data_IF_386302575094
#
_entry.id   IF_386302575094
#
_cell.length_a   1.000
_cell.length_b   1.000
_cell.length_c   1.000
_cell.angle_alpha   90.00
_cell.angle_beta   90.00
_cell.angle_gamma   90.00
#
_symmetry.space_group_name_H-M   'P 1'
#
loop_
_entity.id
_entity.type
_entity.pdbx_description
1 polymer ?
#
# COMPACT_ATOMS: atom_id res chain seq x y z
N UNK A 1 -48.66 -12.93 -17.20
CA UNK A 1 -47.08 -12.91 -17.52
C UNK A 1 -46.21 -14.00 -16.52
N UNK A 2 -45.80 -14.75 -16.84
CA UNK A 2 -44.88 -15.68 -16.11
C UNK A 2 -43.32 -14.99 -16.11
N UNK A 3 -43.10 -14.84 -14.72
CA UNK A 3 -41.48 -14.19 -15.04
C UNK A 3 -40.96 -15.72 -14.84
N UNK A 4 -39.33 -15.92 -15.41
CA UNK A 4 -38.48 -16.74 -14.97
C UNK A 4 -37.93 -16.91 -13.72
N UNK A 5 -37.91 -18.45 -13.14
CA UNK A 5 -37.80 -18.05 -11.55
C UNK A 5 -35.82 -17.49 -11.47
N UNK A 6 -35.91 -16.85 -10.17
CA UNK A 6 -34.46 -16.17 -10.51
C UNK A 6 -33.91 -17.01 -8.90
N UNK A 7 -32.60 -17.52 -10.08
CA UNK A 7 -32.14 -19.18 -8.85
C UNK A 7 -30.56 -18.02 -8.99
N UNK A 8 -30.01 -18.23 -7.60
CA UNK A 8 -28.87 -17.31 -6.89
C UNK A 8 -28.40 -18.70 -6.30
N UNK A 9 -26.88 -18.71 -6.89
CA UNK A 9 -25.49 -19.12 -6.47
C UNK A 9 -25.10 -18.79 -5.44
N UNK A 10 -25.22 -18.98 -4.68
CA UNK A 10 -24.83 -18.77 -3.18
C UNK A 10 -22.93 -19.76 -2.85
N UNK A 11 -21.95 -19.25 -3.55
CA UNK A 11 -20.57 -19.80 -2.72
C UNK A 11 -19.83 -19.37 -1.81
N UNK A 12 -20.48 -20.29 -0.54
CA UNK A 12 -19.22 -19.87 0.60
C UNK A 12 -17.67 -20.19 0.52
N UNK A 13 -16.82 -19.73 0.14
CA UNK A 13 -15.66 -19.73 0.51
C UNK A 13 -14.97 -19.62 1.72
N UNK A 14 -14.47 -20.67 2.50
CA UNK A 14 -13.91 -20.15 3.64
C UNK A 14 -12.43 -18.78 3.15
N UNK A 15 -12.77 -17.88 3.45
CA UNK A 15 -11.41 -17.48 3.63
C UNK A 15 -10.83 -17.03 5.43
N UNK A 16 -9.16 -16.76 5.12
CA UNK A 16 -9.02 -16.74 6.52
C UNK A 16 -9.06 -15.08 6.51
N UNK A 17 -9.45 -15.05 8.20
CA UNK A 17 -9.47 -14.03 8.72
C UNK A 17 -8.49 -12.80 8.20
N UNK A 18 -9.18 -11.98 8.09
CA UNK A 18 -8.12 -10.92 8.01
C UNK A 18 -7.19 -9.75 9.46
N UNK A 19 -6.29 -10.18 9.33
CA UNK A 19 -5.77 -9.92 10.90
C UNK A 19 -5.19 -8.35 10.68
N UNK A 20 -5.57 -7.51 11.59
CA UNK A 20 -5.40 -5.81 11.10
C UNK A 20 -5.21 -5.51 12.55
N UNK A 21 -4.89 -4.15 12.61
CA UNK A 21 -4.61 -3.55 14.02
C UNK A 21 -4.91 -1.91 13.45
N UNK A 22 -5.84 -1.12 14.14
CA UNK A 22 -6.09 0.31 14.15
C UNK A 22 -4.79 1.23 15.20
N UNK A 23 -4.37 2.45 14.26
CA UNK A 23 -3.42 2.77 15.20
C UNK A 23 -3.23 4.50 14.11
N UNK A 24 -3.40 5.25 15.92
CA UNK A 24 -3.30 7.02 15.16
C UNK A 24 -1.93 7.52 14.71
N UNK A 25 -0.96 7.93 13.64
CA UNK A 25 0.19 8.70 13.62
C UNK A 25 -0.12 9.90 13.29
N UNK A 26 1.17 10.48 13.55
CA UNK A 26 1.55 11.65 13.45
C UNK A 26 1.95 11.94 12.13
N UNK A 27 1.99 12.64 11.61
CA UNK A 27 2.70 13.38 10.30
C UNK A 27 4.13 12.63 9.93
N UNK A 28 4.42 12.59 9.26
CA UNK A 28 6.22 11.87 8.96
C UNK A 28 6.48 12.29 8.00
N UNK A 29 7.95 12.40 7.52
CA UNK A 29 8.33 12.73 5.97
C UNK A 29 9.28 11.17 5.31
N UNK A 30 9.01 11.12 4.20
CA UNK A 30 9.37 9.86 3.34
C UNK A 30 10.67 10.52 2.41
N UNK A 31 11.54 10.35 2.06
CA UNK A 31 12.27 10.10 0.82
C UNK A 31 12.21 8.66 0.19
N UNK A 32 12.20 8.95 -1.18
CA UNK A 32 12.37 7.79 -2.04
C UNK A 32 13.06 8.43 -3.44
N UNK A 33 12.12 7.52 -4.69
CA UNK A 33 12.13 7.97 -6.26
C UNK A 33 10.18 7.35 -6.39
N UNK A 34 10.11 8.33 -6.94
CA UNK A 34 8.70 8.14 -8.16
C UNK A 34 9.24 7.84 -9.65
N UNK A 35 7.39 7.12 -9.58
CA UNK A 35 7.18 6.95 -11.23
C UNK A 35 5.80 7.00 -11.19
N UNK A 36 5.15 7.37 -12.00
CA UNK A 36 3.75 7.26 -12.83
C UNK A 36 3.30 6.45 -12.97
N UNK A 37 2.11 6.41 -12.32
CA UNK A 37 1.11 5.21 -12.97
C UNK A 37 0.16 5.52 -13.59
N UNK A 38 -0.12 4.29 -14.70
CA UNK A 38 -0.85 4.30 -15.93
C UNK A 38 -2.42 4.40 -15.35
N UNK A 39 -3.46 4.61 -15.82
CA UNK A 39 -4.86 4.76 -15.50
C UNK A 39 -4.95 2.87 -15.75
N UNK A 40 -4.88 1.83 -16.45
CA UNK A 40 -4.51 0.95 -16.78
C UNK A 40 -4.60 0.19 -15.23
N UNK A 41 -4.88 -0.04 -14.51
CA UNK A 41 -4.36 -1.10 -13.58
C UNK A 41 -3.65 -2.56 -13.73
N UNK A 42 -4.16 -3.16 -14.97
CA UNK A 42 -3.41 -3.97 -15.48
C UNK A 42 -1.87 -3.93 -15.96
N UNK A 43 -1.74 -2.63 -16.34
CA UNK A 43 0.05 -2.02 -16.95
C UNK A 43 0.49 -2.07 -15.22
N UNK A 44 -0.25 -1.60 -14.13
CA UNK A 44 0.87 -1.06 -13.10
C UNK A 44 1.02 -2.56 -12.26
N UNK A 45 0.43 -3.45 -12.19
CA UNK A 45 0.96 -4.52 -12.16
C UNK A 45 2.00 -5.84 -12.51
N UNK A 46 2.07 -4.90 -13.94
CA UNK A 46 3.81 -5.02 -14.50
C UNK A 46 5.06 -4.16 -14.36
N UNK A 47 4.91 -2.82 -14.68
CA UNK A 47 5.04 -2.14 -14.15
C UNK A 47 5.83 -1.29 -13.06
N UNK A 48 4.90 -1.68 -12.14
CA UNK A 48 5.29 -1.34 -10.30
C UNK A 48 6.67 -2.32 -10.21
N UNK A 49 6.42 -3.92 -10.42
CA UNK A 49 7.55 -4.86 -10.06
C UNK A 49 8.83 -4.45 -10.64
N UNK A 50 8.55 -4.19 -12.12
CA UNK A 50 9.45 -3.68 -12.55
C UNK A 50 10.55 -2.38 -11.78
N UNK A 51 9.71 -1.53 -11.87
CA UNK A 51 10.26 -0.45 -10.61
C UNK A 51 11.17 -0.85 -9.87
N UNK A 52 10.46 -1.95 -8.79
CA UNK A 52 11.48 -2.28 -7.75
C UNK A 52 12.62 -3.09 -8.04
N UNK A 53 12.19 -3.53 -9.44
CA UNK A 53 13.69 -4.49 -9.39
C UNK A 53 14.87 -3.44 -10.38
N UNK A 54 14.06 -2.46 -11.02
CA UNK A 54 15.23 -1.29 -11.18
C UNK A 54 16.15 -0.82 -10.35
N UNK A 55 15.14 -0.46 -9.19
CA UNK A 55 15.71 0.22 -8.21
C UNK A 55 16.78 -0.83 -6.76
N UNK A 56 16.66 -2.08 -7.17
CA UNK A 56 17.62 -3.27 -6.77
C UNK A 56 18.86 -2.99 -7.62
N UNK A 57 18.75 -3.01 -8.86
CA UNK A 57 19.81 -3.09 -9.63
C UNK A 57 20.39 -1.65 -9.70
N UNK A 58 19.78 -0.42 -9.93
CA UNK A 58 20.64 0.40 -9.92
C UNK A 58 21.90 1.07 -8.56
N UNK A 59 21.05 0.16 -7.44
CA UNK A 59 22.05 0.72 -6.32
C UNK A 59 20.62 1.64 -5.26
N UNK A 60 20.14 2.10 -5.91
CA UNK A 60 18.47 3.30 -5.02
C UNK A 60 18.17 2.50 -4.15
N UNK A 61 18.17 1.07 -3.55
CA UNK A 61 17.23 0.58 -2.81
C UNK A 61 18.34 -0.17 -1.39
N UNK A 62 19.62 0.24 -1.95
CA UNK A 62 21.05 0.72 -0.71
C UNK A 62 20.91 1.96 -0.26
N UNK A 63 20.99 3.14 -1.11
CA UNK A 63 20.81 4.06 -0.87
C UNK A 63 19.60 4.53 -0.15
N UNK A 64 18.80 4.07 0.35
CA UNK A 64 17.82 4.12 0.59
C UNK A 64 17.62 3.72 1.92
N UNK A 65 18.18 2.26 2.10
CA UNK A 65 18.43 1.42 3.32
C UNK A 65 19.24 2.16 4.30
N UNK A 66 20.21 2.90 3.96
CA UNK A 66 21.74 3.50 4.52
C UNK A 66 21.14 5.44 5.08
N UNK A 67 19.77 5.56 4.67
CA UNK A 67 19.05 6.68 5.33
C UNK A 67 18.24 6.58 6.42
N UNK A 68 18.52 7.09 7.74
CA UNK A 68 17.47 7.05 9.07
C UNK A 68 16.39 6.82 8.62
N UNK A 69 15.76 5.67 8.62
CA UNK A 69 14.34 5.25 8.71
C UNK A 69 12.76 5.92 9.88
N UNK A 70 13.69 6.53 10.97
CA UNK A 70 12.76 6.87 11.90
C UNK A 70 11.92 5.68 12.69
N UNK A 71 10.66 6.65 12.61
CA UNK A 71 9.73 5.63 13.42
C UNK A 71 9.28 4.45 12.68
N UNK A 72 9.21 5.08 11.52
CA UNK A 72 8.53 3.53 10.24
C UNK A 72 9.64 3.22 9.99
N UNK A 73 9.97 2.00 10.03
CA UNK A 73 11.25 1.30 9.41
C UNK A 73 10.67 0.90 8.23
N UNK A 74 11.89 0.05 7.69
CA UNK A 74 11.74 -0.62 6.43
C UNK A 74 11.12 0.67 5.32
N UNK A 75 11.48 -0.81 4.11
CA UNK A 75 11.23 -0.02 2.93
C UNK A 75 9.58 0.06 2.38
N UNK A 76 9.23 1.31 2.14
CA UNK A 76 7.58 1.43 1.67
C UNK A 76 7.41 1.73 0.19
N UNK A 77 6.36 0.85 -0.38
CA UNK A 77 5.46 1.54 -1.27
C UNK A 77 4.83 2.40 -0.83
N UNK A 78 4.63 3.73 -1.62
CA UNK A 78 3.63 4.65 -1.30
C UNK A 78 2.37 4.89 -2.59
N UNK A 79 1.42 4.59 -2.28
CA UNK A 79 0.62 4.92 -3.85
C UNK A 79 -0.30 6.13 -3.53
N UNK A 80 -0.34 7.18 -3.89
CA UNK A 80 -0.60 8.33 -3.69
C UNK A 80 -1.64 8.85 -5.07
N UNK A 81 -2.68 8.34 -5.03
CA UNK A 81 -3.96 9.14 -5.83
C UNK A 81 -3.76 10.60 -5.60
N UNK A 82 -3.65 11.39 -6.63
CA UNK A 82 -3.78 12.67 -6.85
C UNK A 82 -4.86 12.51 -8.25
N UNK A 83 -5.14 14.24 -8.46
CA UNK A 83 -6.09 14.06 -9.67
C UNK A 83 -5.43 13.37 -10.88
N UNK A 84 -7.09 12.86 -11.30
CA UNK A 84 -6.52 11.96 -12.18
C UNK A 84 -5.26 11.99 -13.22
N UNK A 85 -4.56 12.66 -13.18
CA UNK A 85 -3.76 13.02 -13.90
C UNK A 85 -1.82 12.59 -13.51
N UNK A 86 -2.25 12.86 -12.19
CA UNK A 86 -0.48 12.48 -11.60
C UNK A 86 -0.88 11.49 -10.31
N UNK A 87 -1.25 10.36 -10.86
CA UNK A 87 -1.46 9.54 -10.15
C UNK A 87 0.20 8.51 -9.82
N UNK A 88 1.13 8.71 -8.67
CA UNK A 88 2.36 8.40 -8.42
C UNK A 88 2.70 7.08 -7.53
N UNK A 89 3.53 6.46 -7.78
CA UNK A 89 4.07 4.90 -6.83
C UNK A 89 5.26 5.58 -6.75
N UNK A 90 5.49 5.42 -5.29
CA UNK A 90 6.82 5.62 -4.47
C UNK A 90 7.66 4.68 -4.11
N UNK A 91 9.01 4.53 -3.92
CA UNK A 91 9.85 3.38 -3.28
C UNK A 91 10.50 4.28 -2.66
N UNK A 92 10.31 4.55 -1.08
CA UNK A 92 10.79 5.14 0.15
C UNK A 92 10.94 5.00 1.32
N UNK A 93 11.87 5.44 2.31
CA UNK A 93 12.24 5.15 3.41
C UNK A 93 11.12 6.88 4.54
N UNK A 94 11.12 6.13 5.19
CA UNK A 94 10.58 7.28 6.71
C UNK A 94 11.96 7.69 7.05
N UNK A 95 12.20 8.99 6.66
CA UNK A 95 13.60 9.86 6.72
C UNK A 95 13.08 11.08 7.11
N UNK A 96 13.91 11.71 8.15
CA UNK A 96 14.47 13.16 8.25
C UNK A 96 16.09 14.04 7.47
N UNK A 97 16.29 12.61 6.88
CA UNK A 97 18.08 12.60 6.23
C UNK A 97 17.87 12.83 5.00
N UNK A 98 17.57 13.95 4.75
CA UNK A 98 17.26 14.30 3.30
C UNK A 98 17.91 14.76 2.36
N UNK A 99 19.01 15.19 2.90
CA UNK A 99 20.29 15.79 2.28
C UNK A 99 21.85 15.16 1.94
N UNK A 100 21.87 13.72 2.03
CA UNK A 100 22.54 12.71 1.53
C UNK A 100 22.68 12.50 -0.22
N UNK A 101 21.05 12.41 -0.49
CA UNK A 101 20.95 12.12 -1.74
C UNK A 101 19.82 13.37 -2.40
N UNK A 102 19.77 12.61 -4.12
CA UNK A 102 18.57 13.59 -4.47
C UNK A 102 17.10 12.64 -5.01
N UNK A 103 16.78 12.58 -3.22
CA UNK A 103 15.33 12.10 -3.08
C UNK A 103 14.21 12.59 -3.40
N UNK A 104 13.37 12.60 -4.03
CA UNK A 104 11.93 13.13 -3.95
C UNK A 104 11.49 13.42 -2.30
N UNK A 105 10.99 14.04 -1.66
CA UNK A 105 10.83 14.29 -0.33
C UNK A 105 8.88 13.94 -0.53
N UNK A 106 8.49 13.09 0.15
CA UNK A 106 6.79 13.17 0.49
C UNK A 106 6.61 13.26 1.97
N UNK A 107 5.65 13.95 2.17
CA UNK A 107 5.00 14.04 3.65
C UNK A 107 4.05 13.50 3.86
N UNK A 108 3.37 12.32 4.58
CA UNK A 108 3.02 11.64 4.99
C UNK A 108 2.10 12.06 5.95
N UNK A 109 0.68 12.96 5.74
CA UNK A 109 -0.10 13.34 6.57
C UNK A 109 -0.59 12.64 7.98
N UNK A 110 -0.70 13.38 8.81
CA UNK A 110 -1.34 12.44 10.09
C UNK A 110 -2.75 11.82 9.74
N UNK A 111 -2.61 10.62 9.67
CA UNK A 111 -4.25 9.73 10.16
C UNK A 111 -3.94 9.13 10.89
N UNK A 112 -5.34 7.97 10.99
CA UNK A 112 -5.92 6.40 11.40
C UNK A 112 -5.61 5.98 10.44
N UNK A 113 -4.88 4.83 10.77
CA UNK A 113 -4.55 3.74 9.64
C UNK A 113 -5.18 2.30 10.40
N UNK A 114 -5.84 1.61 9.39
CA UNK A 114 -5.92 -0.17 9.12
C UNK A 114 -4.56 -0.51 8.67
N UNK A 115 -4.03 -1.37 9.59
CA UNK A 115 -2.57 -1.99 8.87
C UNK A 115 -2.82 -3.47 9.29
N UNK A 116 -2.90 -4.10 7.97
CA UNK A 116 -3.00 -5.48 7.61
C UNK A 116 -1.63 -6.00 7.41
N UNK A 117 -1.67 -6.66 8.60
CA UNK A 117 -0.07 -7.80 8.14
C UNK A 117 -0.51 -8.87 6.84
N UNK A 118 0.40 -9.60 6.37
CA UNK A 118 0.28 -10.57 5.51
C UNK A 118 2.18 -11.15 5.22
N UNK A 119 1.72 -12.42 4.40
CA UNK A 119 3.26 -12.81 4.11
C UNK A 119 2.62 -13.80 2.86
N UNK A 120 3.80 -13.72 1.97
CA UNK A 120 3.63 -14.49 1.02
C UNK A 120 4.46 -13.60 -0.28
N UNK A 121 4.00 -14.17 -1.79
CA UNK A 121 4.80 -13.13 -2.80
C UNK A 121 3.89 -11.77 -2.76
N UNK A 122 4.12 -11.08 -3.83
CA UNK A 122 3.21 -9.97 -4.36
C UNK A 122 2.22 -10.08 -4.38
N UNK A 123 1.80 -11.38 -5.51
CA UNK A 123 0.12 -11.97 -5.90
C UNK A 123 -0.48 -11.76 -4.58
N UNK A 124 -0.02 -12.51 -2.99
CA UNK A 124 -0.58 -12.67 -1.74
C UNK A 124 -0.89 -10.86 -1.41
N UNK A 125 0.11 -10.29 -1.18
CA UNK A 125 -0.22 -8.73 -1.24
C UNK A 125 -0.94 -8.25 -2.04
N UNK A 126 -1.14 -8.25 -3.36
CA UNK A 126 -2.32 -7.34 -3.95
C UNK A 126 -3.71 -8.05 -3.74
N UNK A 127 -3.71 -9.22 -3.21
CA UNK A 127 -4.65 -10.32 -2.71
C UNK A 127 -5.09 -9.48 -1.65
N UNK A 128 -4.19 -9.39 -0.87
CA UNK A 128 -4.50 -9.02 0.61
C UNK A 128 -5.06 -7.23 0.62
N UNK A 129 -4.81 -6.40 -0.15
CA UNK A 129 -4.97 -5.26 -0.93
C UNK A 129 -6.94 -4.98 -1.28
N UNK A 130 -6.72 -6.28 -2.28
CA UNK A 130 -7.95 -5.97 -2.57
C UNK A 130 -9.11 -6.45 -1.90
N UNK A 131 -9.03 -7.38 -0.94
CA UNK A 131 -9.58 -8.18 0.36
C UNK A 131 -9.99 -7.45 1.06
N UNK A 132 -8.95 -6.66 1.71
CA UNK A 132 -9.04 -5.04 2.08
C UNK A 132 -10.19 -4.32 1.87
N UNK A 133 -10.17 -3.99 0.46
CA UNK A 133 -11.28 -2.93 -0.19
C UNK A 133 -12.78 -3.43 -0.49
N UNK A 134 -12.39 -4.57 -0.73
CA UNK A 134 -14.10 -5.38 -0.99
C UNK A 134 -14.58 -6.05 -0.07
N UNK A 135 -13.65 -6.32 1.02
CA UNK A 135 -14.49 -7.17 2.06
C UNK A 135 -14.11 -6.85 3.27
N UNK A 136 -13.79 -5.84 3.79
CA UNK A 136 -13.21 -5.20 5.08
C UNK A 136 -13.54 -3.90 4.86
N UNK A 137 -12.79 -2.97 4.25
CA UNK A 137 -13.38 -1.72 4.29
C UNK A 137 -15.70 -1.44 3.92
N UNK A 138 -16.25 -2.10 3.49
CA UNK A 138 -17.47 -2.11 3.31
C UNK A 138 -18.28 -2.25 4.49
N UNK A 139 -17.73 -2.99 5.75
CA UNK A 139 -18.16 -3.48 6.67
C UNK A 139 -17.45 -2.65 7.49
N UNK A 140 -16.33 -2.56 8.02
CA UNK A 140 -15.37 -1.93 8.95
C UNK A 140 -16.42 -0.56 9.75
N UNK A 141 -17.47 0.48 8.93
CA UNK A 141 -17.77 1.61 9.55
C UNK A 141 -17.05 2.67 9.80
N UNK A 142 -15.98 2.46 8.42
CA UNK A 142 -14.73 3.48 8.23
C UNK A 142 -14.87 3.83 6.63
N UNK A 143 -14.61 4.86 6.31
CA UNK A 143 -14.15 5.42 5.27
C UNK A 143 -12.97 5.52 4.57
N UNK A 144 -12.45 5.83 3.83
CA UNK A 144 -10.93 6.13 2.84
C UNK A 144 -10.73 7.38 4.00
N UNK A 145 -9.70 7.79 4.31
CA UNK A 145 -9.03 8.83 5.26
C UNK A 145 -8.73 9.44 4.28
N UNK A 146 -7.14 10.28 4.85
CA UNK A 146 -6.41 11.60 3.30
C UNK A 146 -5.06 10.80 3.38
N UNK A 147 -5.00 10.07 3.50
CA UNK A 147 -2.99 9.86 3.65
C UNK A 147 -3.42 8.64 2.38
N UNK A 148 -2.13 8.39 1.47
CA UNK A 148 -2.05 7.41 0.71
C UNK A 148 -1.73 6.15 1.20
N UNK A 149 -2.16 4.88 0.80
CA UNK A 149 -2.05 3.99 0.68
C UNK A 149 -0.89 3.23 0.83
N UNK A 150 -0.30 2.46 1.84
CA UNK A 150 1.28 2.04 2.02
C UNK A 150 1.43 0.92 2.10
N UNK A 151 2.72 0.47 1.31
CA UNK A 151 2.73 -1.57 1.57
C UNK A 151 4.41 -0.98 2.17
N UNK A 152 4.57 -2.06 3.47
CA UNK A 152 5.46 -1.75 4.32
C UNK A 152 6.16 -3.18 4.30
N UNK A 153 7.27 -2.96 3.89
CA UNK A 153 7.98 -4.50 3.05
C UNK A 153 8.62 -4.37 3.94
N UNK A 154 8.58 -5.67 5.14
CA UNK A 154 9.82 -5.97 6.20
C UNK A 154 10.50 -6.70 6.22
N UNK A 155 9.77 -7.84 5.22
CA UNK A 155 11.45 -8.67 4.78
C UNK A 155 11.13 -9.00 3.27
N UNK A 156 12.01 -8.71 2.46
CA UNK A 156 11.98 -9.10 1.12
C UNK A 156 12.34 -10.48 0.37
N UNK A 157 11.36 -11.22 0.76
CA UNK A 157 11.81 -12.13 0.11
C UNK A 157 11.17 -12.91 -1.17
N UNK A 158 11.47 -13.20 -2.07
CA UNK A 158 10.05 -13.11 -3.39
C UNK A 158 9.13 -14.56 -3.31
N UNK A 159 9.62 -15.23 -2.31
CA UNK A 159 8.53 -16.39 -1.98
C UNK A 159 8.13 -16.25 -0.62
N UNK A 160 8.86 -15.44 0.21
CA UNK A 160 8.22 -15.59 1.74
C UNK A 160 8.31 -13.79 2.42
N UNK A 161 7.77 -13.03 1.46
CA UNK A 161 7.84 -11.97 2.10
C UNK A 161 6.95 -11.42 3.02
N UNK A 162 7.70 -10.76 4.10
CA UNK A 162 6.25 -10.48 5.24
C UNK A 162 6.26 -8.71 5.18
N UNK A 163 5.22 -8.58 5.17
CA UNK A 163 4.90 -7.43 4.88
C UNK A 163 3.37 -6.71 5.36
N UNK A 164 3.64 -5.55 5.68
CA UNK A 164 1.62 -4.86 5.90
C UNK A 164 1.19 -3.73 4.70
N UNK A 165 -0.26 -4.09 5.01
CA UNK A 165 -0.64 -3.02 4.15
C UNK A 165 -1.62 -1.80 4.92
N UNK A 166 -1.38 -0.78 4.74
CA UNK A 166 -1.59 0.35 5.61
C UNK A 166 -2.61 1.13 4.79
N UNK A 167 -3.87 1.19 5.20
CA UNK A 167 -5.25 1.64 4.55
C UNK A 167 -5.31 3.12 5.66
N UNK A 168 -4.99 4.46 4.94
CA UNK A 168 -6.02 5.11 5.69
C UNK A 168 -7.05 5.68 5.58
N UNK A 169 -8.29 5.93 6.98
CA UNK A 169 -9.43 5.65 7.54
C UNK A 169 -9.72 6.92 7.85
N UNK A 170 -11.26 7.12 8.47
CA UNK A 170 -12.11 7.85 9.14
C UNK A 170 -13.30 7.58 9.46
N UNK A 171 -13.99 7.99 10.08
CA UNK A 171 -14.99 7.07 11.08
C UNK A 171 -15.86 8.01 9.96
N UNK A 172 -16.73 6.85 9.57
CA UNK A 172 -18.34 7.60 8.43
C UNK A 172 -18.78 8.53 8.79
N UNK A 173 -19.11 9.41 8.28
CA UNK A 173 -19.94 10.61 8.81
C UNK A 173 -21.65 10.01 8.67
N UNK A 174 -22.11 10.11 10.31
CA UNK A 174 -23.31 9.74 10.79
C UNK A 174 -24.07 10.69 9.64
#
# INVERSE_FOLDING_TARGET
KTYPPISFKLTITGTEELTYRIEERSAFEVAGVSMLLDKSLEKNFCTVPQFWDNAVQDGTLAKLNSLDKGEVCDLLGISVCGDYETWKYYIAVATSETAKFEFEKLIIPASKWAIFSGKGTNVSLQDLERRVITEWLPFSGFEYGNAPDIERNIQADPENAEYEYWLSIRNEKK
#
